data_IF_918499672137
#
_entry.id   IF_918499672137
#
_cell.length_a   1.000
_cell.length_b   1.000
_cell.length_c   1.000
_cell.angle_alpha   90.00
_cell.angle_beta   90.00
_cell.angle_gamma   90.00
#
_symmetry.space_group_name_H-M   'P 1'
#
loop_
_entity.id
_entity.type
_entity.pdbx_description
1 polymer ?
#
# COMPACT_ATOMS: atom_id res chain seq x y z
N UNK A 1 -18.45 12.27 -21.06
CA UNK A 1 -17.03 11.93 -21.93
C UNK A 1 -16.05 11.91 -20.54
N UNK A 2 -16.08 10.67 -20.31
CA UNK A 2 -14.75 10.69 -19.16
C UNK A 2 -15.10 11.93 -18.02
N UNK A 3 -15.37 11.29 -16.55
CA UNK A 3 -15.30 11.28 -15.42
C UNK A 3 -15.70 10.14 -14.51
N UNK A 4 -14.28 9.24 -15.08
CA UNK A 4 -14.63 7.90 -13.52
C UNK A 4 -14.34 8.99 -12.15
N UNK A 5 -15.15 9.23 -11.67
CA UNK A 5 -15.27 9.66 -10.66
C UNK A 5 -14.18 9.21 -9.93
N UNK A 6 -13.46 9.98 -9.24
CA UNK A 6 -12.38 9.49 -8.17
C UNK A 6 -13.19 9.28 -6.95
N UNK A 7 -13.18 8.34 -6.81
CA UNK A 7 -13.89 7.64 -5.71
C UNK A 7 -13.28 8.06 -4.50
N UNK A 8 -14.39 8.93 -3.67
CA UNK A 8 -13.88 9.17 -2.23
C UNK A 8 -14.12 8.13 -1.22
N UNK A 9 -12.20 7.36 -1.51
CA UNK A 9 -12.20 6.23 -0.75
C UNK A 9 -12.40 6.93 1.10
N UNK A 10 -13.62 7.23 1.76
CA UNK A 10 -13.84 7.67 2.70
C UNK A 10 -13.57 6.47 3.88
N UNK A 11 -13.87 5.07 2.94
CA UNK A 11 -13.37 3.97 4.04
C UNK A 11 -12.07 3.66 4.47
N UNK A 12 -11.60 3.08 5.59
CA UNK A 12 -10.35 2.54 5.39
C UNK A 12 -10.22 1.37 4.40
N UNK A 13 -8.69 1.20 4.03
CA UNK A 13 -8.67 -0.70 3.31
C UNK A 13 -8.80 -1.22 4.06
N UNK A 14 -9.52 -2.84 3.66
CA UNK A 14 -9.23 -3.80 4.71
C UNK A 14 -7.91 -4.62 5.26
N UNK A 15 -7.99 -4.68 6.38
CA UNK A 15 -6.60 -5.47 7.08
C UNK A 15 -5.74 -6.68 5.87
N UNK A 16 -4.33 -6.45 5.81
CA UNK A 16 -3.78 -7.11 4.99
C UNK A 16 -3.38 -8.38 5.86
N UNK A 17 -3.49 -9.38 5.76
CA UNK A 17 -3.69 -10.68 6.16
C UNK A 17 -2.45 -11.44 6.27
N UNK A 18 -1.92 -11.53 4.84
CA UNK A 18 -0.50 -12.08 4.43
C UNK A 18 0.34 -10.94 4.77
N UNK A 19 1.52 -11.44 5.81
CA UNK A 19 2.31 -11.23 6.01
C UNK A 19 3.26 -10.84 4.90
N UNK A 20 3.51 -11.31 3.91
CA UNK A 20 4.16 -10.61 3.00
C UNK A 20 4.05 -9.94 1.98
N UNK A 21 2.45 -9.78 1.66
CA UNK A 21 2.29 -8.88 1.56
C UNK A 21 1.85 -7.37 2.10
N UNK A 22 1.99 -7.32 3.08
CA UNK A 22 1.66 -6.48 4.25
C UNK A 22 3.16 -5.91 4.57
N UNK A 23 4.44 -6.39 3.66
CA UNK A 23 6.16 -6.07 3.76
C UNK A 23 5.89 -5.54 2.53
N UNK A 24 5.62 -6.53 1.34
CA UNK A 24 5.42 -5.41 -0.10
C UNK A 24 5.06 -4.25 -0.21
N UNK A 25 3.73 -3.92 0.75
CA UNK A 25 2.68 -3.22 0.62
C UNK A 25 4.01 -1.64 1.39
N UNK A 26 4.16 -2.12 2.65
CA UNK A 26 4.93 -0.54 3.16
C UNK A 26 5.80 -1.31 2.79
N UNK A 27 6.36 -1.44 2.21
CA UNK A 27 8.25 -1.64 1.94
C UNK A 27 7.87 -0.40 0.62
N UNK A 28 6.94 -0.48 -0.22
CA UNK A 28 6.75 0.38 -1.44
C UNK A 28 6.29 1.68 -1.35
N UNK A 29 4.96 1.86 0.14
CA UNK A 29 4.94 2.66 0.76
C UNK A 29 5.82 3.74 1.35
N UNK A 30 7.03 3.06 2.17
CA UNK A 30 8.16 3.98 2.45
C UNK A 30 8.86 4.21 1.34
N UNK A 31 9.18 3.58 0.11
CA UNK A 31 9.63 4.43 -1.10
C UNK A 31 9.37 5.56 -1.49
N UNK A 32 7.88 5.47 -1.16
CA UNK A 32 7.27 6.63 -1.72
C UNK A 32 6.96 8.00 -0.66
N UNK A 33 7.66 7.62 0.31
CA UNK A 33 7.77 8.29 1.78
C UNK A 33 8.98 9.31 1.94
N UNK A 34 10.24 8.21 1.59
CA UNK A 34 11.55 8.72 1.10
C UNK A 34 11.84 9.48 0.22
N UNK A 35 10.99 9.32 -1.08
CA UNK A 35 11.02 10.24 -1.79
C UNK A 35 10.18 11.72 -1.52
N UNK A 36 9.12 12.02 -0.60
CA UNK A 36 8.72 13.39 -0.01
C UNK A 36 7.37 13.24 -0.23
N UNK A 37 6.72 11.73 -0.55
CA UNK A 37 5.30 11.56 -0.28
C UNK A 37 4.85 12.44 1.14
N UNK A 38 3.98 12.68 1.25
CA UNK A 38 2.59 13.33 2.23
C UNK A 38 2.51 12.35 2.93
N UNK A 39 2.90 12.04 4.64
CA UNK A 39 2.23 11.19 5.52
C UNK A 39 0.88 11.48 5.40
N UNK A 40 0.34 10.07 5.30
CA UNK A 40 -1.46 10.00 5.94
C UNK A 40 -1.89 9.98 6.75
N UNK A 41 -1.04 9.47 8.01
CA UNK A 41 -1.10 9.76 9.65
C UNK A 41 -1.22 11.05 9.76
N UNK A 42 -1.99 11.16 10.81
CA UNK A 42 -2.11 12.34 11.72
C UNK A 42 -0.91 13.38 11.69
N UNK A 43 -0.70 14.62 11.81
CA UNK A 43 0.73 14.76 12.61
C UNK A 43 1.56 14.62 13.35
N UNK A 44 0.32 14.37 14.70
CA UNK A 44 1.21 14.02 16.17
C UNK A 44 1.76 12.51 15.92
N UNK A 45 0.99 11.46 15.18
CA UNK A 45 1.45 10.19 14.70
C UNK A 45 2.84 10.34 13.98
N UNK A 46 2.60 10.97 12.87
CA UNK A 46 3.61 11.51 11.78
C UNK A 46 5.42 11.63 12.80
N UNK A 47 4.71 12.32 13.86
CA UNK A 47 6.04 13.39 14.64
C UNK A 47 6.59 12.17 15.33
N UNK A 48 5.34 10.89 16.13
CA UNK A 48 5.94 10.18 16.71
C UNK A 48 7.62 9.12 15.64
N UNK A 49 6.89 9.01 14.76
CA UNK A 49 7.21 7.84 13.52
C UNK A 49 8.53 8.23 12.77
N UNK A 50 9.35 9.02 13.12
CA UNK A 50 10.30 9.42 12.48
C UNK A 50 11.13 8.50 10.80
N UNK A 51 10.76 7.18 11.35
CA UNK A 51 11.46 6.51 10.41
C UNK A 51 10.18 6.10 9.26
N UNK A 52 10.70 6.87 7.81
CA UNK A 52 9.81 6.21 7.15
C UNK A 52 8.74 4.57 6.61
N UNK A 53 9.93 3.79 7.05
CA UNK A 53 9.37 2.68 7.43
C UNK A 53 8.24 1.84 8.60
N UNK A 54 8.50 2.88 9.39
CA UNK A 54 6.95 2.70 10.92
C UNK A 54 5.73 3.43 10.23
N UNK A 55 6.42 4.99 9.94
CA UNK A 55 5.30 5.04 9.21
C UNK A 55 4.29 4.81 8.32
N UNK A 56 5.35 3.84 6.94
CA UNK A 56 4.13 3.42 6.54
C UNK A 56 3.88 1.83 7.08
N UNK A 57 4.50 1.23 7.67
CA UNK A 57 3.62 0.00 8.85
C UNK A 57 2.62 0.39 9.54
N UNK A 58 2.53 1.88 9.84
CA UNK A 58 1.60 2.42 10.46
C UNK A 58 -0.15 3.09 9.69
N UNK A 59 0.70 3.26 8.57
CA UNK A 59 -0.14 4.21 7.16
C UNK A 59 -1.27 2.41 7.16
N UNK A 60 -0.10 1.58 6.96
CA UNK A 60 -0.84 0.12 5.99
C UNK A 60 -1.40 -0.41 7.12
N UNK A 61 -1.15 -0.74 8.60
CA UNK A 61 -2.38 -1.01 9.54
C UNK A 61 -3.47 -0.92 9.61
N UNK A 62 -3.48 0.80 9.28
CA UNK A 62 -4.79 1.42 9.32
C UNK A 62 -5.68 1.76 8.37
N UNK A 63 -5.16 0.78 7.37
CA UNK A 63 -6.04 0.64 5.98
C UNK A 63 -5.53 1.94 5.06
N UNK A 64 -5.19 3.12 5.48
CA UNK A 64 -4.37 3.98 5.23
C UNK A 64 -4.06 4.27 3.22
N UNK A 65 -3.76 2.76 2.90
CA UNK A 65 -2.76 2.72 1.96
C UNK A 65 -3.65 1.48 1.05
N UNK A 66 -3.73 2.14 -0.39
CA UNK A 66 -4.82 1.63 -1.03
C UNK A 66 -3.73 0.65 -1.81
N UNK A 67 -4.23 -0.84 -2.33
CA UNK A 67 -2.84 -1.66 -2.90
C UNK A 67 -3.86 -2.31 -3.95
N UNK A 68 -3.54 -2.65 -5.08
CA UNK A 68 -3.79 -3.68 -6.04
C UNK A 68 -2.91 -4.90 -6.58
N UNK A 69 -3.19 -6.07 -6.27
CA UNK A 69 -2.24 -7.11 -6.84
C UNK A 69 -2.48 -7.12 -8.18
N UNK A 70 -1.83 -7.58 -9.11
CA UNK A 70 -1.74 -7.78 -10.18
C UNK A 70 -2.11 -9.80 -10.28
N UNK A 71 -3.04 -9.66 -11.54
CA UNK A 71 -3.53 -11.47 -11.62
C UNK A 71 -1.76 -11.83 -12.53
N UNK A 72 -1.06 -12.66 -11.54
CA UNK A 72 -0.55 -13.43 -12.28
C UNK A 72 -0.88 -14.74 -13.23
N UNK A 73 -0.55 -14.03 -14.40
CA UNK A 73 -0.99 -15.12 -15.81
C UNK A 73 0.28 -16.63 -15.30
N UNK A 74 0.21 -17.40 -14.87
CA UNK A 74 1.14 -18.61 -14.60
C UNK A 74 1.18 -18.82 -16.41
N UNK A 75 2.26 -18.59 -16.86
CA UNK A 75 2.12 -19.18 -18.42
C UNK A 75 2.66 -20.71 -18.32
N UNK A 76 1.88 -21.17 -18.35
CA UNK A 76 1.94 -22.65 -18.64
C UNK A 76 2.57 -23.61 -20.09
N UNK A 77 4.05 -23.43 -19.36
CA UNK A 77 4.59 -24.24 -20.80
C UNK A 77 4.36 -25.35 -21.20
N UNK A 78 3.25 -25.40 -21.95
CA UNK A 78 2.92 -26.92 -22.78
C UNK A 78 4.25 -27.13 -23.36
N UNK A 79 4.69 -28.38 -23.06
CA UNK A 79 5.34 -29.09 -24.20
C UNK A 79 6.64 -29.67 -24.32
N UNK A 80 7.24 -29.90 -22.56
CA UNK A 80 8.32 -30.78 -22.78
C UNK A 80 7.64 -32.40 -22.07
N UNK A 81 7.08 -33.44 -22.75
CA UNK A 81 7.02 -34.18 -22.05
C UNK A 81 7.64 -35.32 -23.35
#
# INVERSE_FOLDING_TARGET
ERQEAATSRSDPAPPIQSRFLFVDVAALRAKQLRRGARPRLDSADALMAHKAERLAMEEVRRGLVYYDVPEYRLVVREGEA
#
